data_IF_566276211968
#
_entry.id   IF_566276211968
#
_cell.length_a   1.000
_cell.length_b   1.000
_cell.length_c   1.000
_cell.angle_alpha   90.00
_cell.angle_beta   90.00
_cell.angle_gamma   90.00
#
_symmetry.space_group_name_H-M   'P 1'
#
loop_
_entity.id
_entity.type
_entity.pdbx_description
1 polymer ?
#
# COMPACT_ATOMS: atom_id res chain seq x y z
N UNK A 1 15.46 14.33 -14.10
CA UNK A 1 15.44 14.79 -12.40
C UNK A 1 14.04 14.99 -12.67
N UNK A 2 13.42 13.60 -11.81
CA UNK A 2 12.23 12.98 -11.44
C UNK A 2 11.11 14.04 -10.76
N UNK A 3 9.77 14.93 -11.53
CA UNK A 3 8.95 15.48 -10.89
C UNK A 3 8.21 14.52 -9.85
N UNK A 4 8.08 13.01 -9.52
CA UNK A 4 7.29 12.54 -8.65
C UNK A 4 7.87 11.01 -8.18
N UNK A 5 8.53 10.45 -7.28
CA UNK A 5 9.05 9.16 -6.77
C UNK A 5 8.08 8.75 -6.17
N UNK A 6 7.32 7.57 -6.75
CA UNK A 6 6.67 6.30 -6.09
C UNK A 6 7.44 5.27 -5.54
N UNK A 7 6.98 5.05 -4.43
CA UNK A 7 7.88 3.77 -3.77
C UNK A 7 6.75 2.87 -3.60
N UNK A 8 7.03 1.36 -3.98
CA UNK A 8 6.12 -0.06 -4.08
C UNK A 8 6.86 -0.74 -3.38
N UNK A 9 6.56 -1.36 -2.85
CA UNK A 9 6.65 -2.47 -1.62
C UNK A 9 5.82 -3.76 -1.28
N UNK A 10 6.35 -5.17 -1.15
CA UNK A 10 5.48 -6.11 -1.26
C UNK A 10 5.72 -6.49 0.17
N UNK A 11 4.64 -6.58 0.95
CA UNK A 11 4.42 -7.27 2.98
C UNK A 11 3.69 -7.95 2.85
N UNK A 12 3.85 -9.02 3.84
CA UNK A 12 2.93 -10.02 4.40
C UNK A 12 1.95 -9.68 4.98
N UNK A 13 1.04 -9.96 5.26
CA UNK A 13 0.09 -10.00 6.19
C UNK A 13 -1.26 -11.04 6.57
N UNK A 14 -1.07 -12.15 7.23
CA UNK A 14 -1.70 -12.95 7.87
C UNK A 14 -1.20 -14.22 6.77
N UNK A 15 -0.08 -14.87 6.34
CA UNK A 15 0.15 -15.41 5.22
C UNK A 15 -0.32 -14.63 3.83
N UNK A 16 -0.64 -14.06 3.63
CA UNK A 16 -1.10 -13.74 2.45
C UNK A 16 0.54 -12.06 1.91
N UNK A 17 0.77 -12.58 0.82
CA UNK A 17 1.83 -11.41 -0.12
C UNK A 17 1.03 -10.20 -0.71
N UNK A 18 1.18 -8.95 -0.05
CA UNK A 18 0.68 -7.74 -0.22
C UNK A 18 1.12 -7.08 -0.94
N UNK A 19 0.40 -5.79 -1.39
CA UNK A 19 1.62 -4.28 -1.85
C UNK A 19 1.18 -3.44 -1.74
N UNK A 20 2.36 -2.60 -1.35
CA UNK A 20 1.97 -1.17 -0.81
C UNK A 20 2.23 0.11 -1.61
N UNK A 21 2.18 1.11 -1.88
CA UNK A 21 2.25 2.66 -2.39
C UNK A 21 2.28 3.49 -1.59
N UNK A 22 3.38 4.06 -1.92
CA UNK A 22 3.81 5.78 -1.22
C UNK A 22 4.18 6.51 -2.19
N UNK A 23 3.51 8.28 -1.40
CA UNK A 23 4.68 8.85 -2.45
C UNK A 23 5.27 9.39 -1.73
N UNK A 24 6.72 9.48 -2.25
CA UNK A 24 8.30 9.98 -1.50
C UNK A 24 8.55 11.29 -1.63
N UNK A 25 8.51 11.65 -2.93
CA UNK A 25 8.63 12.72 -3.49
C UNK A 25 7.84 13.15 -4.75
N UNK A 26 7.84 14.18 -4.18
CA UNK A 26 6.61 15.26 -5.31
C UNK A 26 7.71 16.73 -5.73
N UNK A 27 7.82 17.21 -6.98
CA UNK A 27 8.66 18.34 -6.50
C UNK A 27 8.11 19.31 -6.52
N UNK A 28 6.82 19.87 -7.01
CA UNK A 28 5.57 20.72 -6.57
C UNK A 28 4.36 20.36 -6.01
N UNK A 29 3.79 21.02 -4.70
CA UNK A 29 3.17 20.94 -4.37
C UNK A 29 2.68 19.67 -3.66
N UNK A 30 1.75 19.56 -2.50
CA UNK A 30 1.75 18.47 -1.70
C UNK A 30 1.70 16.96 -2.44
N UNK A 31 1.95 16.08 -1.72
CA UNK A 31 1.70 14.73 -2.09
C UNK A 31 0.65 14.18 -0.89
N UNK A 32 0.43 12.91 -0.78
CA UNK A 32 -0.25 11.88 -0.21
C UNK A 32 0.77 11.39 0.88
N UNK A 33 0.82 11.95 2.36
CA UNK A 33 1.93 11.01 3.07
C UNK A 33 1.48 9.82 4.31
N UNK A 34 0.87 9.31 3.20
CA UNK A 34 0.18 7.73 3.83
C UNK A 34 0.67 7.01 2.91
N UNK A 35 0.61 5.37 3.56
CA UNK A 35 0.76 4.21 2.42
C UNK A 35 -0.14 3.45 2.31
N UNK A 36 -0.98 2.86 1.73
CA UNK A 36 -1.98 2.56 0.82
C UNK A 36 -1.57 1.20 0.39
N UNK A 37 -2.60 -0.19 0.35
CA UNK A 37 -2.97 -1.20 -0.42
C UNK A 37 -2.67 -0.84 -1.56
N UNK A 38 -1.95 -1.36 -2.56
CA UNK A 38 -2.44 -1.20 -4.12
C UNK A 38 -2.57 -2.81 -4.99
N UNK A 39 -3.50 -2.41 -5.91
CA UNK A 39 -3.61 -3.66 -6.82
C UNK A 39 -3.53 -2.89 -8.19
N UNK A 40 -2.82 -3.80 -9.00
CA UNK A 40 -3.22 -3.61 -10.38
C UNK A 40 -4.39 -4.75 -10.89
N UNK A 41 -5.06 -4.04 -11.91
CA UNK A 41 -5.61 -5.10 -12.72
C UNK A 41 -5.66 -4.39 -14.30
N UNK A 42 -6.57 -5.27 -15.16
CA UNK A 42 -6.63 -4.82 -16.51
C UNK A 42 -7.21 -3.47 -16.59
N UNK A 43 -7.94 -3.00 -15.43
CA UNK A 43 -8.60 -1.25 -15.30
C UNK A 43 -7.87 -0.54 -14.64
N UNK A 44 -6.47 -1.04 -14.52
CA UNK A 44 -5.90 -0.24 -14.08
C UNK A 44 -5.24 -0.22 -12.29
N UNK A 45 -5.40 0.99 -11.68
CA UNK A 45 -4.36 0.92 -10.09
C UNK A 45 -5.68 1.28 -9.36
N UNK A 46 -5.71 0.32 -8.53
CA UNK A 46 -6.81 0.52 -7.58
C UNK A 46 -5.91 1.02 -6.05
N UNK A 47 -6.70 1.78 -5.59
CA UNK A 47 -5.78 2.00 -4.13
C UNK A 47 -6.60 1.98 -2.87
N UNK A 48 -6.19 1.21 -1.43
CA UNK A 48 -7.17 0.64 -0.41
C UNK A 48 -7.22 1.73 0.51
N UNK A 49 -7.16 1.41 1.71
CA UNK A 49 -7.60 2.60 2.89
C UNK A 49 -6.38 2.96 3.38
N UNK A 50 -5.62 3.84 3.84
CA UNK A 50 -4.41 3.91 4.31
C UNK A 50 -3.75 2.87 5.57
N UNK A 51 -2.69 2.30 5.31
CA UNK A 51 -2.78 1.08 6.30
C UNK A 51 -1.82 1.80 7.66
N UNK A 52 -2.74 2.46 8.17
CA UNK A 52 -2.59 3.18 9.74
C UNK A 52 -1.91 2.30 10.83
N UNK A 53 -2.86 0.80 10.81
CA UNK A 53 -2.15 -0.14 11.78
C UNK A 53 -0.80 -0.92 11.50
N UNK A 54 0.15 -0.26 10.40
CA UNK A 54 1.32 -0.62 10.22
C UNK A 54 2.46 0.27 9.91
N UNK A 55 3.67 -0.46 10.87
CA UNK A 55 4.76 -0.14 10.64
C UNK A 55 5.87 -0.54 10.25
N UNK A 56 6.85 -0.17 9.66
CA UNK A 56 8.11 -0.97 9.20
C UNK A 56 7.63 -1.07 8.11
N UNK A 57 6.65 -0.84 6.79
CA UNK A 57 7.32 -1.30 5.48
C UNK A 57 7.56 -0.54 5.02
N UNK A 58 8.72 0.79 4.72
CA UNK A 58 9.45 1.15 4.20
C UNK A 58 10.53 0.51 4.75
N UNK A 59 10.87 0.22 5.68
CA UNK A 59 12.28 -0.70 6.10
C UNK A 59 12.31 -2.13 5.88
N UNK A 60 10.82 -2.61 4.93
CA UNK A 60 11.00 -4.37 4.53
C UNK A 60 10.39 -4.87 5.95
N UNK A 61 10.34 -4.41 7.12
CA UNK A 61 10.21 -5.46 8.36
C UNK A 61 9.04 -5.11 8.81
N UNK A 62 7.69 -5.38 8.02
CA UNK A 62 6.40 -4.68 8.47
C UNK A 62 5.55 -5.30 9.81
N UNK A 63 5.33 -4.86 10.58
CA UNK A 63 4.60 -5.01 11.87
C UNK A 63 3.25 -4.24 12.05
N UNK A 64 2.10 -5.28 11.97
CA UNK A 64 0.96 -4.76 12.25
C UNK A 64 0.66 -5.00 13.74
N UNK A 65 -0.74 -3.62 13.94
CA UNK A 65 -0.57 -4.09 15.76
C UNK A 65 -2.28 -3.47 15.19
N UNK A 66 -3.37 -3.61 14.20
CA UNK A 66 -4.80 -3.84 14.18
C UNK A 66 -5.06 -5.22 15.02
N UNK A 67 -6.59 -4.50 15.81
CA UNK A 67 -7.71 -5.46 15.86
C UNK A 67 -8.11 -6.49 14.89
N UNK A 68 -8.31 -6.20 13.92
CA UNK A 68 -8.64 -6.95 12.85
C UNK A 68 -7.93 -7.08 11.59
N UNK A 69 -7.48 -8.10 10.98
CA UNK A 69 -6.89 -8.12 9.41
C UNK A 69 -7.82 -7.34 8.65
N UNK A 70 -7.04 -6.46 8.03
CA UNK A 70 -7.77 -6.23 6.98
C UNK A 70 -8.05 -6.85 5.67
N UNK A 71 -9.34 -6.77 4.85
CA UNK A 71 -9.59 -7.50 4.15
C UNK A 71 -8.82 -6.98 2.85
N UNK A 72 -8.05 -7.99 1.68
CA UNK A 72 -7.25 -7.56 0.88
C UNK A 72 -8.15 -7.13 -0.68
N UNK A 73 -7.28 -5.83 -0.90
CA UNK A 73 -8.18 -5.85 -2.44
C UNK A 73 -8.55 -6.63 -3.18
N UNK A 74 -8.05 -7.96 -3.17
CA UNK A 74 -9.00 -8.89 -3.74
C UNK A 74 -9.96 -9.46 -3.48
N UNK A 75 -10.41 -9.97 -2.03
CA UNK A 75 -11.72 -9.83 -1.43
C UNK A 75 -12.37 -9.11 -1.81
N UNK A 76 -12.21 -7.74 -1.69
CA UNK A 76 -12.97 -6.50 -2.31
C UNK A 76 -13.72 -6.72 -3.49
N UNK A 77 -13.04 -7.57 -4.53
CA UNK A 77 -13.56 -7.49 -5.52
C UNK A 77 -14.44 -8.91 -5.86
N UNK A 78 -14.64 -9.55 -4.96
CA UNK A 78 -15.05 -11.24 -5.64
C UNK A 78 -14.14 -12.03 -5.98
N UNK A 79 -13.04 -11.62 -6.63
CA UNK A 79 -11.98 -12.64 -7.51
C UNK A 79 -11.38 -13.39 -6.47
N UNK A 80 -11.61 -14.93 -6.51
CA UNK A 80 -11.08 -15.54 -5.48
C UNK A 80 -10.16 -16.54 -7.06
#
# INVERSE_FOLDING_TARGET
>A
LSDAVLMLRYFELAGTVRRALSVVKKRSGNHEHTIREFRLSSAGITLGPPLKEFTGIFSGTPRFTGDQIPKTLDDADGRH
#
